data_IF_800315092433
#
_entry.id   IF_800315092433
#
_cell.length_a   1.000
_cell.length_b   1.000
_cell.length_c   1.000
_cell.angle_alpha   90.00
_cell.angle_beta   90.00
_cell.angle_gamma   90.00
#
_symmetry.space_group_name_H-M   'P 1'
#
loop_
_entity.id
_entity.type
_entity.pdbx_description
1 polymer ?
#
# COMPACT_ATOMS: atom_id res chain seq x y z
N UNK A 1 -6.96 4.81 -26.81
CA UNK A 1 -6.96 4.96 -25.49
C UNK A 1 -8.15 3.70 -24.74
N UNK A 2 -8.21 2.89 -25.24
CA UNK A 2 -9.29 2.31 -24.41
C UNK A 2 -8.33 0.89 -23.46
N UNK A 3 -7.38 0.60 -23.59
CA UNK A 3 -6.11 0.00 -23.13
C UNK A 3 -5.84 0.33 -21.26
N UNK A 4 -6.07 1.97 -21.45
CA UNK A 4 -5.27 2.34 -20.88
C UNK A 4 -6.16 2.94 -19.21
N UNK A 5 -7.53 2.82 -19.41
CA UNK A 5 -8.05 2.91 -18.33
C UNK A 5 -8.55 1.86 -17.63
N UNK A 6 -8.51 0.38 -18.53
CA UNK A 6 -8.59 -0.86 -18.19
C UNK A 6 -7.68 -1.46 -17.26
N UNK A 7 -5.83 -1.21 -17.90
CA UNK A 7 -4.93 -1.55 -16.61
C UNK A 7 -5.01 -0.62 -16.12
N UNK A 8 -5.27 1.11 -15.42
CA UNK A 8 -5.11 1.29 -14.38
C UNK A 8 -6.67 0.92 -13.75
N UNK A 9 -7.66 0.42 -13.69
CA UNK A 9 -8.82 -0.13 -12.80
C UNK A 9 -8.07 -0.92 -12.43
N UNK A 10 -7.07 -2.13 -13.61
CA UNK A 10 -6.49 -3.73 -12.69
C UNK A 10 -5.57 -2.87 -11.76
N UNK A 11 -4.71 -1.88 -11.66
CA UNK A 11 -3.89 -1.41 -10.69
C UNK A 11 -4.54 -0.82 -9.59
N UNK A 12 -5.88 -0.51 -9.90
CA UNK A 12 -6.31 0.13 -8.59
C UNK A 12 -7.09 -1.14 -7.91
N UNK A 13 -7.29 -2.15 -8.42
CA UNK A 13 -8.28 -3.28 -7.78
C UNK A 13 -7.06 -4.20 -7.27
N UNK A 14 -5.76 -4.49 -7.82
CA UNK A 14 -5.04 -4.82 -7.10
C UNK A 14 -4.18 -4.32 -6.08
N UNK A 15 -4.48 -2.59 -6.07
CA UNK A 15 -3.81 -2.00 -4.77
C UNK A 15 -5.06 -2.22 -3.62
N UNK A 16 -6.09 -2.22 -3.95
CA UNK A 16 -7.01 -2.19 -2.80
C UNK A 16 -7.07 -3.49 -1.95
N UNK A 17 -7.05 -4.93 -2.69
CA UNK A 17 -7.08 -6.42 -2.55
C UNK A 17 -5.67 -6.46 -1.27
N UNK A 18 -4.29 -5.62 -1.85
CA UNK A 18 -3.46 -6.10 -1.15
C UNK A 18 -3.12 -4.92 0.14
N UNK A 19 -3.91 -4.39 0.50
CA UNK A 19 -3.81 -2.66 1.17
C UNK A 19 -3.75 -3.86 2.68
N UNK A 20 -4.68 -4.77 2.73
CA UNK A 20 -4.54 -5.48 4.23
C UNK A 20 -3.45 -5.52 4.95
N UNK A 21 -2.52 -6.42 3.49
CA UNK A 21 -1.50 -7.12 3.85
C UNK A 21 -0.53 -5.95 4.07
N UNK A 22 -0.58 -4.90 3.23
CA UNK A 22 0.08 -3.73 3.25
C UNK A 22 0.39 -3.16 4.43
N UNK A 23 -0.91 -3.31 5.02
CA UNK A 23 -1.03 -2.59 6.24
C UNK A 23 -0.21 -3.16 7.68
N UNK A 24 -0.85 -4.66 7.37
CA UNK A 24 -0.09 -5.89 8.64
C UNK A 24 1.49 -5.32 8.20
N UNK A 25 2.07 -5.56 7.19
CA UNK A 25 3.46 -5.46 6.75
C UNK A 25 4.42 -3.82 7.17
N UNK A 26 3.54 -3.09 6.97
CA UNK A 26 3.71 -1.38 7.51
C UNK A 26 4.13 -1.44 8.75
N UNK A 27 3.02 -1.96 9.75
CA UNK A 27 3.03 -2.11 11.05
C UNK A 27 3.22 -0.61 11.71
N UNK A 28 2.49 0.46 10.87
CA UNK A 28 2.57 1.36 11.80
C UNK A 28 1.99 2.10 12.88
N UNK A 29 1.99 2.81 13.84
CA UNK A 29 1.28 2.62 15.03
C UNK A 29 -0.19 3.51 14.34
N UNK A 30 -1.41 3.20 15.08
CA UNK A 30 -2.45 3.83 14.68
C UNK A 30 -2.26 5.63 15.34
N UNK A 31 -2.99 6.30 14.43
CA UNK A 31 -2.89 7.80 15.02
C UNK A 31 -4.02 8.03 16.34
N UNK A 32 -2.74 8.69 17.34
CA UNK A 32 -4.09 9.18 18.74
C UNK A 32 -4.76 10.27 18.37
N UNK A 33 -5.85 10.12 19.21
CA UNK A 33 -7.01 10.87 18.96
C UNK A 33 -6.78 12.34 19.39
N UNK A 34 -6.76 13.33 18.64
CA UNK A 34 -6.78 14.71 18.67
C UNK A 34 -5.03 15.35 18.38
N UNK A 35 -4.47 14.22 17.54
CA UNK A 35 -2.88 14.49 17.43
C UNK A 35 -2.86 14.72 16.24
N UNK A 36 -2.37 15.55 15.47
CA UNK A 36 -2.13 16.28 14.08
C UNK A 36 -0.64 15.78 14.00
N UNK A 37 -0.24 15.20 12.66
CA UNK A 37 0.39 14.68 12.04
C UNK A 37 1.36 16.24 11.56
N UNK A 38 2.92 16.21 11.67
CA UNK A 38 3.54 17.63 11.19
C UNK A 38 3.81 16.76 9.59
N UNK A 39 4.09 17.58 8.25
CA UNK A 39 5.05 17.11 6.80
C UNK A 39 5.84 15.86 7.22
N UNK A 40 6.20 15.92 7.69
CA UNK A 40 7.74 15.23 7.81
C UNK A 40 7.36 13.52 8.44
N UNK A 41 6.48 13.93 9.29
CA UNK A 41 6.16 12.67 9.77
C UNK A 41 4.97 11.81 9.08
N UNK A 42 3.93 12.58 8.46
CA UNK A 42 3.50 11.68 7.25
C UNK A 42 3.85 11.26 6.22
N UNK A 43 5.53 11.92 5.78
CA UNK A 43 6.13 11.66 4.93
C UNK A 43 6.98 10.39 5.18
N UNK A 44 7.38 10.32 6.31
CA UNK A 44 7.98 8.72 7.36
C UNK A 44 7.22 7.72 6.73
N UNK A 45 5.76 8.16 7.13
CA UNK A 45 4.71 6.91 6.75
C UNK A 45 4.25 7.10 5.45
N UNK A 46 4.34 7.28 4.95
CA UNK A 46 4.23 6.72 3.32
C UNK A 46 5.57 6.60 2.81
N UNK A 47 6.79 6.71 3.27
CA UNK A 47 7.96 5.93 2.83
C UNK A 47 7.62 4.79 3.02
N UNK A 48 7.41 4.08 4.67
CA UNK A 48 7.06 3.04 5.04
C UNK A 48 5.76 2.39 4.42
N UNK A 49 4.84 3.01 4.16
CA UNK A 49 3.76 2.26 3.29
C UNK A 49 4.30 1.81 2.07
N UNK A 50 4.86 2.86 1.33
CA UNK A 50 5.40 2.45 -0.03
C UNK A 50 6.51 1.20 0.10
N UNK A 51 7.18 1.48 0.62
CA UNK A 51 8.13 0.37 1.11
C UNK A 51 7.43 -1.49 1.44
N UNK A 52 6.41 -1.41 2.21
CA UNK A 52 5.55 -2.16 2.58
C UNK A 52 4.97 -2.59 1.26
N UNK A 53 3.73 -2.11 0.52
CA UNK A 53 3.38 -2.50 -0.56
C UNK A 53 3.98 -3.24 -1.48
N UNK A 54 5.48 -2.91 -1.54
CA UNK A 54 6.47 -3.26 -2.81
C UNK A 54 6.83 -4.98 -2.31
N UNK A 55 6.90 -5.10 -0.77
CA UNK A 55 6.86 -6.53 -0.09
C UNK A 55 5.65 -7.54 -0.38
N UNK A 56 4.73 -6.93 0.30
CA UNK A 56 3.31 -7.35 -0.28
C UNK A 56 3.53 -7.52 -1.72
N UNK A 57 3.19 -7.45 -2.77
CA UNK A 57 3.25 -7.20 -4.23
C UNK A 57 4.30 -8.30 -4.52
N UNK A 58 5.12 -7.98 -3.81
CA UNK A 58 6.31 -9.63 -4.05
C UNK A 58 5.45 -10.66 -3.70
N UNK A 59 5.69 -10.98 -2.48
CA UNK A 59 5.27 -12.02 -1.79
C UNK A 59 3.61 -12.77 -2.35
N UNK A 60 2.74 -11.84 -2.61
CA UNK A 60 1.25 -12.31 -3.14
C UNK A 60 1.90 -12.79 -4.44
N UNK A 61 2.57 -11.91 -5.73
CA UNK A 61 2.99 -12.72 -6.87
C UNK A 61 3.90 -14.66 -6.55
N UNK A 62 4.61 -14.11 -6.09
CA UNK A 62 5.66 -15.33 -5.34
C UNK A 62 4.19 -16.84 -4.90
N UNK A 63 3.69 -16.31 -3.84
CA UNK A 63 2.46 -17.35 -3.64
C UNK A 63 1.42 -17.70 -4.39
N UNK A 64 1.09 -16.95 -6.13
CA UNK A 64 0.20 -17.42 -6.84
C UNK A 64 0.94 -17.59 -7.77
N UNK A 65 2.30 -17.69 -8.63
CA UNK A 65 3.06 -18.54 -8.93
C UNK A 65 3.26 -19.51 -9.00
N UNK A 66 3.10 -20.39 -8.74
CA UNK A 66 3.45 -21.79 -8.85
C UNK A 66 4.37 -22.63 -10.01
#
# INVERSE_FOLDING_TARGET
>A
MVTDSNEHQRRYREFLDLLPLTLEVAGLPRSEPGRYYTEDQLESRLITLRHAYRFSRQVARECIQK
#
